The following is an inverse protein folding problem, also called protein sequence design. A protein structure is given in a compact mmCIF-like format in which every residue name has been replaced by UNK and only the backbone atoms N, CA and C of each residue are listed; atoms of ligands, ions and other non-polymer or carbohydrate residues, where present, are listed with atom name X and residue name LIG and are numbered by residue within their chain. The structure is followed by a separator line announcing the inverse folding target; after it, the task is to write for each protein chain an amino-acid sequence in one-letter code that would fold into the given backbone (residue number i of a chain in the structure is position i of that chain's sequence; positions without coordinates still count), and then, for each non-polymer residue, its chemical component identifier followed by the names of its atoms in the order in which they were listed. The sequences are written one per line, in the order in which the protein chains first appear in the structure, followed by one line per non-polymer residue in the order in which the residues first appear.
data_IF_352095162615
#
_entry.id   IF_352095162615
#
_cell.length_a   1.000
_cell.length_b   1.000
_cell.length_c   1.000
_cell.angle_alpha   90.00
_cell.angle_beta   90.00
_cell.angle_gamma   90.00
#
_symmetry.space_group_name_H-M   'P 1'
#
loop_
_entity.id
_entity.type
_entity.pdbx_description
1 polymer ?
#
# COMPACT_ATOMS: atom_id res chain seq x y z
N UNK A 1 -2.74 5.30 11.86
CA UNK A 1 -1.20 5.03 11.94
C UNK A 1 -0.49 3.82 12.09
N UNK A 2 0.44 3.10 11.53
CA UNK A 2 1.40 2.08 11.48
C UNK A 2 2.66 2.22 11.23
N UNK A 3 3.68 1.34 11.95
CA UNK A 3 5.14 1.19 11.80
C UNK A 3 4.89 0.69 10.38
N UNK A 4 6.53 1.78 10.13
CA UNK A 4 7.07 1.65 8.40
C UNK A 4 8.16 1.32 8.97
N UNK A 5 8.99 0.76 8.40
CA UNK A 5 10.20 0.31 8.11
C UNK A 5 11.08 0.46 6.85
N UNK A 6 12.21 1.54 6.70
CA UNK A 6 12.85 1.66 5.22
C UNK A 6 14.21 0.69 5.67
N UNK A 7 14.77 0.36 4.57
CA UNK A 7 16.23 -0.06 4.50
C UNK A 7 16.58 0.12 3.01
N UNK A 8 17.08 1.53 2.49
CA UNK A 8 17.71 1.80 1.17
C UNK A 8 18.30 3.01 1.34
N UNK A 9 19.34 3.15 0.18
CA UNK A 9 20.57 4.02 0.00
C UNK A 9 20.09 5.65 0.45
N UNK A 10 18.75 5.89 -0.47
CA UNK A 10 17.75 7.35 -0.18
C UNK A 10 17.61 7.72 1.10
N UNK A 11 17.07 6.61 1.84
CA UNK A 11 16.36 6.87 3.58
C UNK A 11 16.94 6.70 4.38
N UNK A 12 17.90 6.09 4.10
CA UNK A 12 18.96 5.13 5.16
C UNK A 12 18.10 3.33 6.12
N UNK A 13 18.68 3.36 7.13
CA UNK A 13 17.71 2.80 7.82
C UNK A 13 17.00 2.92 9.22
N UNK A 14 15.99 3.06 8.59
CA UNK A 14 14.81 4.10 9.54
C UNK A 14 13.66 3.37 9.51
N UNK A 15 12.52 3.58 10.86
CA UNK A 15 11.53 2.91 11.66
C UNK A 15 10.96 4.60 11.94
N UNK A 16 9.68 4.65 11.60
CA UNK A 16 8.81 5.43 12.12
C UNK A 16 7.40 5.11 11.95
N UNK A 17 6.20 5.58 12.77
CA UNK A 17 4.86 5.80 12.86
C UNK A 17 4.24 6.63 12.00
N UNK A 18 3.93 6.28 11.12
CA UNK A 18 3.03 7.31 10.42
C UNK A 18 1.79 7.37 9.81
N UNK A 19 0.58 8.23 9.28
CA UNK A 19 -0.56 8.12 8.45
C UNK A 19 -0.12 7.58 7.25
N UNK A 20 -1.32 6.81 7.30
CA UNK A 20 -1.90 5.72 5.99
C UNK A 20 -3.27 6.16 5.44
N UNK A 21 -3.48 5.99 3.77
CA UNK A 21 -4.71 6.07 3.49
C UNK A 21 -5.45 5.34 3.74
N UNK A 22 -6.77 5.26 3.69
CA UNK A 22 -7.73 3.88 4.00
C UNK A 22 -7.01 2.65 3.03
N UNK A 23 -6.93 1.66 2.84
CA UNK A 23 -6.26 0.45 2.52
C UNK A 23 -7.27 -0.77 2.09
N UNK A 24 -7.53 -1.79 1.03
CA UNK A 24 -8.07 -2.47 1.25
C UNK A 24 -6.71 -3.41 0.19
N UNK A 25 -7.05 -4.44 0.80
CA UNK A 25 -5.95 -5.92 0.78
C UNK A 25 -7.04 -6.83 -0.13
N UNK A 26 -6.68 -7.52 -1.04
CA UNK A 26 -6.87 -8.54 -1.73
C UNK A 26 -6.06 -9.77 -1.55
N UNK A 27 -6.48 -10.88 -1.04
CA UNK A 27 -5.65 -11.85 -1.28
C UNK A 27 -6.44 -13.04 -2.05
N UNK A 28 -6.04 -13.80 -3.30
CA UNK A 28 -6.53 -14.72 -3.56
C UNK A 28 -5.36 -15.14 -4.24
N UNK A 29 -5.88 -16.49 -5.07
CA UNK A 29 -4.92 -17.70 -5.44
C UNK A 29 -3.37 -17.41 -5.89
N UNK A 30 -3.65 -16.32 -6.79
CA UNK A 30 -2.79 -15.62 -7.76
C UNK A 30 -2.16 -15.09 -6.94
N UNK A 31 -2.05 -14.08 -5.68
CA UNK A 31 -1.54 -13.90 -5.32
C UNK A 31 -1.95 -12.56 -4.34
N UNK A 32 -1.60 -11.45 -3.39
CA UNK A 32 -1.75 -10.51 -2.73
C UNK A 32 -1.58 -9.12 -3.59
N UNK A 33 -2.36 -8.48 -2.92
CA UNK A 33 -2.40 -6.89 -3.70
C UNK A 33 -2.77 -6.18 -2.65
N UNK A 34 -2.71 -4.91 -2.83
CA UNK A 34 -3.19 -3.92 -1.85
C UNK A 34 -3.32 -2.14 -2.76
N UNK A 35 -4.73 -2.03 -2.34
CA UNK A 35 -4.78 -0.85 -3.00
C UNK A 35 -4.97 0.26 -1.97
N UNK A 36 -5.05 1.78 -2.85
CA UNK A 36 -5.44 3.04 -1.36
C UNK A 36 -6.71 3.00 -2.02
N UNK A 37 -7.30 3.91 -0.90
CA UNK A 37 -8.77 4.89 -0.82
C UNK A 37 -8.36 6.03 -0.50
N UNK A 38 -9.19 7.07 -0.78
CA UNK A 38 -9.45 8.29 -0.29
C UNK A 38 -10.33 8.71 0.61
N UNK A 39 -9.48 8.61 1.80
CA UNK A 39 -10.61 9.02 3.23
C UNK A 39 -10.55 7.45 4.00
N UNK A 40 -11.43 7.31 4.84
CA UNK A 40 -11.13 6.97 6.38
C UNK A 40 -12.26 5.84 6.34
N UNK A 41 -13.49 6.26 5.80
CA UNK A 41 -14.57 5.80 5.24
C UNK A 41 -14.84 4.39 4.90
N UNK A 42 -15.73 3.58 5.52
CA UNK A 42 -15.58 2.08 4.79
C UNK A 42 -15.95 2.17 3.14
N UNK A 43 -15.49 2.00 2.39
CA UNK A 43 -15.12 1.76 1.03
C UNK A 43 -16.34 1.17 0.38
N UNK A 44 -17.21 1.94 -0.74
CA UNK A 44 -18.22 1.34 -1.18
C UNK A 44 -17.43 1.16 -2.71
N UNK A 45 -18.56 -0.09 -3.14
CA UNK A 45 -18.65 -0.41 -4.61
C UNK A 45 -18.26 0.63 -5.91
N UNK A 46 -18.82 1.65 -5.66
CA UNK A 46 -18.14 2.89 -6.50
C UNK A 46 -16.93 3.81 -6.36
N UNK A 47 -16.58 3.48 -5.01
CA UNK A 47 -14.86 4.37 -4.17
C UNK A 47 -13.86 3.76 -5.32
N UNK A 48 -13.35 4.84 -5.51
CA UNK A 48 -12.40 4.82 -6.86
C UNK A 48 -11.00 4.14 -6.09
N UNK A 49 -10.15 3.46 -6.57
CA UNK A 49 -9.25 3.16 -6.37
C UNK A 49 -7.59 3.99 -6.42
N UNK A 50 -6.53 3.74 -5.52
CA UNK A 50 -5.55 4.74 -5.90
C UNK A 50 -4.36 3.48 -6.03
N UNK A 51 -3.10 4.34 -6.81
CA UNK A 51 -2.12 3.18 -6.40
C UNK A 51 -1.61 3.15 -4.72
N UNK A 52 -1.27 1.89 -4.66
CA UNK A 52 -0.70 2.28 -3.14
C UNK A 52 0.75 3.11 -3.29
N UNK A 53 0.92 3.61 -1.83
CA UNK A 53 1.96 4.74 -2.05
C UNK A 53 3.18 4.05 -1.53
N UNK A 54 3.69 2.65 -1.83
CA UNK A 54 4.58 1.89 -1.11
C UNK A 54 5.33 1.34 -1.93
N UNK A 55 6.70 1.27 -1.57
CA UNK A 55 7.48 0.99 -2.18
C UNK A 55 7.53 -0.64 -2.41
N UNK A 56 7.21 -1.35 -1.59
CA UNK A 56 6.90 -2.94 -2.11
C UNK A 56 5.70 -3.57 -3.03
N UNK A 57 5.37 -2.26 -3.61
CA UNK A 57 4.11 -2.43 -4.56
C UNK A 57 4.63 -2.34 -6.03
N UNK A 58 3.76 -3.29 -7.27
CA UNK A 58 3.71 -3.01 -8.52
C UNK A 58 3.02 -2.49 -9.00
N UNK A 59 2.76 -2.09 -10.11
CA UNK A 59 1.58 -1.59 -11.13
C UNK A 59 0.36 -2.34 -10.54
N UNK A 60 -0.59 -1.68 -10.54
CA UNK A 60 -2.27 -2.14 -10.04
C UNK A 60 -2.27 -2.84 -8.71
N UNK A 61 -1.15 -2.83 -8.04
CA UNK A 61 -1.24 -2.67 -6.63
C UNK A 61 -0.75 -4.01 -6.32
N UNK A 62 -0.05 -4.84 -7.21
CA UNK A 62 0.57 -6.00 -6.45
C UNK A 62 1.50 -6.32 -5.62
N UNK A 63 1.35 -6.85 -4.49
CA UNK A 63 2.64 -6.98 -3.16
C UNK A 63 3.66 -7.49 -3.40
N UNK A 64 5.05 -7.19 -3.56
CA UNK A 64 6.47 -7.57 -3.43
C UNK A 64 6.47 -8.04 -2.27
N UNK A 65 5.85 -9.27 -2.03
CA UNK A 65 5.96 -10.13 -0.79
C UNK A 65 7.59 -10.28 -0.58
N UNK A 66 8.34 -10.89 -1.27
CA UNK A 66 9.77 -9.97 -0.80
C UNK A 66 10.26 -11.65 0.51
N UNK A 67 11.12 -11.21 1.55
CA UNK A 67 11.28 -12.17 2.63
C UNK A 67 9.78 -12.30 3.78
N UNK A 68 8.60 -11.27 3.60
CA UNK A 68 7.77 -11.22 4.20
C UNK A 68 6.84 -12.53 4.42
N UNK A 69 6.76 -13.31 5.89
CA UNK A 69 5.55 -14.35 5.98
C UNK A 69 4.36 -13.58 6.03
N UNK A 70 3.64 -14.26 4.58
CA UNK A 70 2.55 -14.08 4.89
C UNK A 70 1.57 -15.77 5.08
N UNK A 71 0.41 -15.72 5.52
CA UNK A 71 -0.16 -17.09 5.69
C UNK A 71 -0.19 -17.36 4.24
N UNK A 72 -0.52 -19.66 4.28
CA UNK A 72 -0.73 -19.90 3.36
C UNK A 72 -2.50 -19.78 3.08
N UNK A 73 -3.22 -19.73 3.89
CA UNK A 73 -4.43 -19.49 3.75
C UNK A 73 -4.75 -18.14 3.92
N UNK A 74 -5.98 -18.36 2.65
CA UNK A 74 -7.10 -17.13 2.79
C UNK A 74 -8.68 -17.25 3.43
N UNK A 75 -7.95 -17.22 4.67
CA UNK A 75 -9.29 -17.30 5.65
C UNK A 75 -9.28 -16.26 6.84
N UNK A 76 -10.89 -16.13 7.47
CA UNK A 76 -10.98 -14.64 8.21
C UNK A 76 -10.16 -14.86 9.18
N UNK A 77 -9.34 -16.11 9.39
CA UNK A 77 -8.15 -15.73 10.67
C UNK A 77 -6.95 -15.35 10.52
N UNK A 78 -6.68 -15.83 9.10
CA UNK A 78 -5.51 -15.38 8.22
C UNK A 78 -5.40 -13.91 8.07
N UNK A 79 -6.76 -12.98 8.44
CA UNK A 79 -6.60 -11.40 7.68
C UNK A 79 -5.91 -10.60 8.56
N UNK A 80 -5.31 -10.55 9.76
CA UNK A 80 -4.14 -10.54 10.54
C UNK A 80 -2.76 -10.75 10.14
N UNK A 81 -2.70 -11.86 10.27
CA UNK A 81 -1.29 -12.10 9.18
C UNK A 81 -0.94 -11.68 7.70
N UNK A 82 -2.25 -11.06 7.47
CA UNK A 82 -1.63 -10.61 5.71
C UNK A 82 -1.21 -9.37 5.58
N UNK A 83 -2.13 -8.55 7.06
CA UNK A 83 -1.97 -7.31 7.19
C UNK A 83 -0.25 -6.77 7.61
N UNK A 84 0.09 -8.08 8.52
CA UNK A 84 1.02 -7.92 9.52
C UNK A 84 2.32 -8.25 8.59
N UNK A 85 2.46 -9.11 7.91
CA UNK A 85 3.06 -9.53 6.57
C UNK A 85 3.44 -8.16 5.41
N UNK A 86 2.31 -7.53 5.41
CA UNK A 86 2.83 -6.39 4.63
C UNK A 86 3.54 -5.51 5.43
N UNK A 87 3.08 -5.01 6.36
CA UNK A 87 3.89 -3.58 7.50
C UNK A 87 4.96 -4.31 7.80
N UNK A 88 5.35 -5.25 8.11
CA UNK A 88 6.77 -5.86 8.48
C UNK A 88 7.28 -5.97 7.37
N UNK A 89 6.91 -6.17 6.02
CA UNK A 89 8.27 -6.11 5.10
C UNK A 89 9.51 -5.05 4.91
N UNK A 90 10.58 -4.77 4.48
CA UNK A 90 11.01 -3.78 4.72
C UNK A 90 10.96 -3.39 3.48
N UNK A 91 10.76 -1.64 3.25
CA UNK A 91 10.85 -1.24 2.47
C UNK A 91 12.16 -0.78 1.82
N UNK A 92 12.50 -1.55 0.69
CA UNK A 92 13.71 -1.66 0.42
C UNK A 92 14.25 -0.59 -1.19
N UNK A 93 13.15 -0.43 -2.25
CA UNK A 93 13.37 0.23 -3.16
C UNK A 93 11.97 0.49 -3.70
N UNK A 94 11.75 1.42 -4.15
CA UNK A 94 10.41 1.55 -5.26
C UNK A 94 10.34 0.20 -6.21
N UNK A 95 9.56 -0.46 -6.67
CA UNK A 95 9.54 -1.15 -7.71
C UNK A 95 9.09 -0.17 -9.53
N UNK A 96 10.09 -1.04 -9.90
CA UNK A 96 9.66 -0.33 -11.59
C UNK A 96 8.10 -0.51 -11.89
N UNK A 97 8.00 0.50 -12.82
CA UNK A 97 6.19 1.18 -12.78
C UNK A 97 5.91 2.18 -13.04
N UNK A 98 4.46 2.90 -12.91
CA UNK A 98 4.03 3.55 -12.70
C UNK A 98 4.19 4.38 -11.47
N UNK A 99 3.45 5.89 -11.71
CA UNK A 99 4.31 6.72 -10.53
C UNK A 99 3.17 6.25 -8.86
N UNK A 100 3.67 5.77 -8.13
CA UNK A 100 2.95 5.56 -6.90
C UNK A 100 2.20 6.72 -6.30
N UNK A 101 2.81 8.10 -6.10
CA UNK A 101 2.64 8.83 -5.21
C UNK A 101 2.48 10.29 -6.17
N UNK A 102 1.84 11.24 -6.57
CA UNK A 102 1.77 12.54 -7.18
C UNK A 102 2.79 13.38 -6.14
N UNK A 103 3.65 13.39 -5.76
CA UNK A 103 4.45 14.52 -5.33
C UNK A 103 5.64 14.86 -6.40
N UNK A 104 5.80 16.49 -6.19
CA UNK A 104 6.31 17.16 -7.04
C UNK A 104 8.24 16.68 -7.10
N UNK A 105 8.69 16.17 -6.23
CA UNK A 105 9.93 15.97 -6.25
C UNK A 105 9.94 13.75 -6.06
N UNK A 106 9.13 13.40 -6.14
CA UNK A 106 8.54 11.70 -6.69
C UNK A 106 8.56 11.19 -5.20
N UNK A 107 9.01 9.73 -5.18
CA UNK A 107 8.65 8.41 -3.80
C UNK A 107 9.48 9.14 -2.79
N UNK A 108 10.37 9.15 -3.21
CA UNK A 108 11.65 9.61 -2.58
C UNK A 108 11.62 10.52 -0.84
N UNK A 109 11.39 11.77 -1.70
CA UNK A 109 10.78 12.96 -1.44
C UNK A 109 9.76 12.55 -0.44
N UNK A 110 8.77 12.47 -0.84
CA UNK A 110 7.40 12.02 -0.37
C UNK A 110 7.80 11.13 1.06
N UNK A 111 8.57 10.15 1.02
CA UNK A 111 8.56 9.30 2.46
C UNK A 111 9.76 10.18 2.97
N UNK A 112 10.94 10.86 2.49
CA UNK A 112 11.10 11.68 3.68
C UNK A 112 10.39 12.84 4.48
N UNK A 113 9.39 13.11 3.95
CA UNK A 113 8.33 14.29 4.32
C UNK A 113 7.76 13.40 5.43
N UNK A 114 7.22 12.04 4.88
CA UNK A 114 6.19 11.03 6.07
C UNK A 114 6.84 11.04 7.35
N UNK A 115 8.35 10.27 6.93
CA UNK A 115 9.01 10.15 8.07
C UNK A 115 9.76 11.01 8.95
N UNK A 116 9.73 12.42 8.41
CA UNK A 116 9.54 13.64 9.34
C UNK A 116 8.69 14.15 10.15
N UNK A 117 7.43 13.95 9.85
CA UNK A 117 6.31 14.05 10.55
C UNK A 117 5.89 15.28 10.03
N UNK A 118 6.18 15.62 8.70
CA UNK A 118 5.55 16.88 7.94
C UNK A 118 3.77 16.76 7.93
N UNK A 119 3.60 15.79 7.92
CA UNK A 119 1.73 15.88 7.37
C UNK A 119 1.01 15.08 8.91
N UNK A 120 1.98 15.30 10.33
CA UNK A 120 1.74 14.51 11.69
C UNK A 120 0.22 13.49 11.53
N UNK A 121 -0.76 13.23 11.84
CA UNK A 121 -1.59 12.22 11.76
C UNK A 121 -2.52 11.95 10.71
N UNK A 122 -2.25 12.76 9.68
CA UNK A 122 -3.17 12.80 8.14
C UNK A 122 -2.34 12.44 7.35
N UNK A 123 -2.71 11.41 6.76
CA UNK A 123 -2.23 11.28 5.38
C UNK A 123 -2.27 12.20 4.38
N UNK A 124 -1.39 12.70 3.57
CA UNK A 124 -1.93 13.79 2.25
C UNK A 124 -2.40 12.91 1.10
N UNK A 125 -3.86 13.07 1.23
CA UNK A 125 -4.73 11.85 0.40
C UNK A 125 -4.65 12.60 -1.13
N UNK A 126 -3.68 13.83 -1.12
CA UNK A 126 -3.87 14.43 -2.41
C UNK A 126 -2.43 13.72 -3.56
N UNK A 127 -2.05 13.45 -2.59
CA UNK A 127 -0.35 12.91 -3.56
C UNK A 127 -1.11 11.23 -3.93
N UNK A 128 -2.46 10.52 -3.79
CA UNK A 128 -2.87 9.37 -4.20
C UNK A 128 -2.66 9.34 -5.73
N UNK A 129 -2.18 8.34 -6.65
CA UNK A 129 -2.58 7.86 -7.77
C UNK A 129 -3.92 7.64 -8.15
N UNK A 130 -4.92 8.35 -8.54
CA UNK A 130 -6.11 7.41 -8.95
C UNK A 130 -5.83 6.34 -10.38
N UNK A 131 -6.53 5.28 -10.14
CA UNK A 131 -6.76 4.04 -11.04
C UNK A 131 -7.74 4.42 -11.72
N UNK A 132 -8.01 3.56 -13.06
CA UNK A 132 -9.31 3.06 -13.92
C UNK A 132 -10.34 2.39 -13.34
N UNK A 133 -10.08 2.04 -12.06
CA UNK A 133 -10.55 1.20 -11.44
C UNK A 133 -11.16 1.85 -10.21
N UNK A 134 -12.72 1.12 -9.82
CA UNK A 134 -13.44 0.78 -8.24
C UNK A 134 -13.16 -0.33 -7.38
N UNK A 135 -14.05 0.24 -6.37
CA UNK A 135 -14.02 -1.66 -5.76
C UNK A 135 -14.83 -2.38 -6.00
N UNK A 136 -15.63 -1.92 -6.53
CA UNK A 136 -16.70 -2.85 -7.64
C UNK A 136 -16.28 -3.67 -9.01
N UNK A 137 -15.08 -2.74 -9.05
CA UNK A 137 -14.42 -3.58 -10.27
C UNK A 137 -13.83 -4.63 -9.87
N UNK A 138 -12.91 -4.57 -9.19
CA UNK A 138 -11.99 -5.66 -8.40
C UNK A 138 -12.98 -6.58 -7.71
N UNK A 139 -14.12 -6.67 -6.97
CA UNK A 139 -15.04 -7.40 -6.72
C UNK A 139 -15.48 -8.46 -7.55
N UNK A 140 -16.08 -7.76 -8.84
CA UNK A 140 -16.39 -8.57 -9.76
C UNK A 140 -15.30 -9.18 -10.47
N UNK A 141 -14.18 -8.68 -10.70
CA UNK A 141 -13.25 -9.82 -11.14
C UNK A 141 -13.07 -10.92 -10.15
N UNK A 142 -13.68 -11.47 -9.26
CA UNK A 142 -13.60 -12.86 -8.67
C UNK A 142 -13.12 -13.86 -9.18
N UNK A 143 -12.82 -14.88 -8.86
CA UNK A 143 -11.44 -15.83 -9.84
C UNK A 143 -12.37 -16.39 -10.82
N UNK A 144 -11.98 -16.13 -11.96
CA UNK A 144 -11.65 -16.95 -12.97
C UNK A 144 -11.37 -18.42 -12.69
N UNK A 145 -12.51 -19.50 -12.16
CA UNK A 145 -11.87 -20.89 -11.85
C UNK A 145 -11.00 -21.40 -13.00
#
# INVERSE_FOLDING_TARGET
MRRVFFDCPELGNVTAVVPHPGLVFQARNSGFYVYAVDGAARPTPDTVLHEPPYFNTWDHGSICIGSARVPDRIDIASINGWESGFFESAFTHPNAGGKRVNHPRGEFAFWKEMLAGKYGEQFPLQCLVPMKRTLGDLIAQGPKG
#
